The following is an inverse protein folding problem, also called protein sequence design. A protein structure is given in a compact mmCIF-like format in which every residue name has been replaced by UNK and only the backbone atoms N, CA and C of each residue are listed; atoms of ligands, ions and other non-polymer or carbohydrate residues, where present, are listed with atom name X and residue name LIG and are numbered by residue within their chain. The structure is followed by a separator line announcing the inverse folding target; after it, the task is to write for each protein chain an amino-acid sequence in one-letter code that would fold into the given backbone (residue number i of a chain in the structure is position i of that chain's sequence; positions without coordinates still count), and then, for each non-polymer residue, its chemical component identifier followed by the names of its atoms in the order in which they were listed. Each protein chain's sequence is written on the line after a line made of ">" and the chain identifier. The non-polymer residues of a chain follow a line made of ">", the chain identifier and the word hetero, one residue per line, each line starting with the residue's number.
data_IF_457832911038
#
_entry.id   IF_457832911038
#
_cell.length_a   1.000
_cell.length_b   1.000
_cell.length_c   1.000
_cell.angle_alpha   90.00
_cell.angle_beta   90.00
_cell.angle_gamma   90.00
#
_symmetry.space_group_name_H-M   'P 1'
#
loop_
_entity.id
_entity.type
_entity.pdbx_description
1 polymer ?
#
# COMPACT_ATOMS: atom_id res chain seq x y z
N UNK A 1 31.85 -57.84 51.13
CA UNK A 1 31.92 -56.70 52.20
C UNK A 1 32.76 -55.76 51.41
N UNK A 2 32.34 -54.25 50.80
CA UNK A 2 33.29 -53.79 50.37
C UNK A 2 32.55 -52.67 49.63
N UNK A 3 31.78 -51.21 50.63
CA UNK A 3 31.57 -50.72 50.15
C UNK A 3 31.90 -49.94 48.43
N UNK A 4 30.86 -49.45 48.03
CA UNK A 4 30.96 -48.86 46.36
C UNK A 4 30.15 -47.55 46.84
N UNK A 5 31.07 -46.37 46.96
CA UNK A 5 30.37 -44.93 46.95
C UNK A 5 30.19 -44.23 45.55
N UNK A 6 29.42 -43.99 45.52
CA UNK A 6 28.08 -43.74 44.23
C UNK A 6 28.39 -42.31 44.16
N UNK A 7 29.20 -41.46 43.43
CA UNK A 7 29.80 -40.53 43.35
C UNK A 7 28.50 -39.80 41.86
N UNK A 8 27.81 -39.28 42.69
CA UNK A 8 27.04 -38.41 42.22
C UNK A 8 27.25 -36.92 41.47
N UNK A 9 27.47 -37.16 40.16
CA UNK A 9 28.32 -36.01 39.40
C UNK A 9 27.21 -34.97 38.99
N UNK A 10 27.24 -33.82 39.48
CA UNK A 10 26.41 -32.74 39.29
C UNK A 10 26.92 -32.20 38.17
N UNK A 11 26.05 -32.69 37.03
CA UNK A 11 26.13 -31.76 35.69
C UNK A 11 25.34 -30.46 35.57
N UNK A 12 26.15 -29.44 35.79
CA UNK A 12 25.52 -28.16 35.52
C UNK A 12 25.45 -27.87 34.10
N UNK A 13 24.04 -28.13 33.64
CA UNK A 13 23.89 -27.71 31.93
C UNK A 13 23.92 -26.21 32.23
N UNK A 14 24.98 -25.56 31.91
CA UNK A 14 25.01 -23.98 31.51
C UNK A 14 24.12 -23.86 30.27
N UNK A 15 22.99 -23.41 30.56
CA UNK A 15 22.29 -23.03 29.53
C UNK A 15 22.76 -21.76 28.95
N UNK A 16 23.58 -22.17 27.79
CA UNK A 16 23.84 -20.32 27.40
C UNK A 16 22.45 -19.90 26.58
N UNK A 17 22.71 -18.59 26.87
CA UNK A 17 21.73 -17.83 26.60
C UNK A 17 22.87 -17.46 25.05
N UNK A 18 22.20 -18.07 24.36
CA UNK A 18 21.87 -17.40 22.62
C UNK A 18 21.32 -16.35 22.63
N UNK A 19 22.51 -15.23 22.20
CA UNK A 19 21.71 -13.84 21.86
C UNK A 19 20.50 -14.01 20.65
N UNK A 20 19.27 -14.09 21.28
CA UNK A 20 18.40 -14.42 19.96
C UNK A 20 18.80 -13.40 19.20
N UNK A 21 18.79 -14.29 17.65
CA UNK A 21 18.76 -13.83 16.03
C UNK A 21 17.97 -12.85 16.50
N UNK A 22 17.84 -11.53 16.26
CA UNK A 22 16.68 -10.37 15.96
C UNK A 22 16.34 -11.31 15.10
N UNK A 23 15.02 -11.31 14.63
CA UNK A 23 14.48 -11.54 13.16
C UNK A 23 14.72 -10.72 12.43
N UNK A 24 15.15 -10.84 11.09
CA UNK A 24 15.57 -9.73 10.64
C UNK A 24 14.18 -9.51 9.95
N UNK A 25 14.25 -8.17 9.94
CA UNK A 25 12.46 -7.21 9.43
C UNK A 25 12.68 -7.59 8.22
N UNK A 26 11.40 -7.49 7.56
CA UNK A 26 11.19 -7.20 6.48
C UNK A 26 11.31 -6.03 5.43
N UNK A 27 11.84 -5.81 4.05
CA UNK A 27 12.48 -4.55 3.95
C UNK A 27 11.33 -4.14 2.70
N UNK A 28 10.72 -3.20 3.08
CA UNK A 28 9.82 -2.72 2.39
C UNK A 28 10.02 -1.08 1.03
N UNK A 29 9.55 -0.83 0.14
CA UNK A 29 9.38 0.27 -0.33
C UNK A 29 8.24 0.64 -0.50
N UNK A 30 7.36 1.37 -0.21
CA UNK A 30 6.28 2.07 -0.11
C UNK A 30 5.96 3.46 -0.94
N UNK A 31 5.30 2.73 -2.33
CA UNK A 31 4.93 4.02 -3.47
C UNK A 31 3.42 4.03 -2.81
N UNK A 32 2.77 5.62 -3.13
CA UNK A 32 1.90 5.48 -2.54
C UNK A 32 1.52 7.07 -3.03
N UNK A 33 -0.21 7.23 -2.85
CA UNK A 33 -0.79 8.80 -3.21
C UNK A 33 -1.40 8.99 -2.30
N UNK A 34 -0.73 9.87 -1.00
CA UNK A 34 -0.76 10.05 0.12
C UNK A 34 -1.82 11.37 0.49
N UNK A 35 -3.25 11.12 -0.23
CA UNK A 35 -4.02 12.34 -0.06
C UNK A 35 -4.30 12.97 1.08
N UNK A 36 -3.70 12.96 2.34
CA UNK A 36 -3.25 13.60 3.77
C UNK A 36 -4.27 12.87 5.26
N UNK A 37 -4.80 13.79 6.04
CA UNK A 37 -5.30 13.30 7.23
C UNK A 37 -5.79 12.98 7.16
N UNK A 38 -6.36 11.79 7.84
CA UNK A 38 -7.92 11.20 7.96
C UNK A 38 -7.82 10.23 6.07
N UNK A 39 -7.27 9.90 5.87
CA UNK A 39 -7.11 9.50 4.62
C UNK A 39 -7.11 7.86 4.65
N UNK A 40 -7.02 7.36 4.02
CA UNK A 40 -6.67 5.55 4.30
C UNK A 40 -4.73 5.53 4.09
N UNK A 41 -4.38 6.14 3.17
CA UNK A 41 -2.67 6.04 2.72
C UNK A 41 -2.37 6.17 3.61
N UNK A 42 -2.68 7.26 4.38
CA UNK A 42 -1.60 7.61 5.69
C UNK A 42 -1.75 6.63 6.91
N UNK A 43 -2.90 6.06 7.08
CA UNK A 43 -3.17 5.13 8.06
C UNK A 43 -2.34 3.81 7.41
N UNK A 44 -2.24 3.78 5.78
CA UNK A 44 -1.12 2.53 5.83
C UNK A 44 0.09 2.76 6.22
N UNK A 45 0.94 3.88 5.37
CA UNK A 45 2.43 4.46 5.94
C UNK A 45 2.03 4.15 7.30
N UNK A 46 1.47 4.02 8.01
CA UNK A 46 1.15 4.15 9.88
C UNK A 46 1.48 2.42 10.08
N UNK A 47 0.40 1.92 9.47
CA UNK A 47 0.62 0.38 9.40
C UNK A 47 1.47 -0.09 9.67
N UNK A 48 2.44 0.42 8.18
CA UNK A 48 3.95 -0.34 7.87
C UNK A 48 4.55 0.04 8.90
N UNK A 49 5.11 1.32 9.18
CA UNK A 49 6.02 2.37 10.17
C UNK A 49 5.74 1.31 11.51
N UNK A 50 4.32 1.30 12.18
CA UNK A 50 4.26 1.32 13.58
C UNK A 50 4.71 -0.80 13.32
N UNK A 51 4.78 -1.19 12.74
CA UNK A 51 5.10 -2.96 12.32
C UNK A 51 6.83 -3.57 13.10
N UNK A 52 6.95 -3.57 13.97
CA UNK A 52 7.73 -4.18 14.44
C UNK A 52 9.01 -5.18 13.53
N UNK A 53 7.98 -5.55 12.20
CA UNK A 53 8.81 -6.45 11.70
C UNK A 53 9.15 -5.76 10.58
N UNK A 54 8.88 -5.02 10.09
CA UNK A 54 8.86 -4.34 9.01
C UNK A 54 10.30 -3.18 8.78
N UNK A 55 10.66 -2.85 7.99
CA UNK A 55 11.82 -2.07 7.50
C UNK A 55 11.45 -1.37 6.54
N UNK A 56 11.12 0.12 6.95
CA UNK A 56 10.84 1.01 5.66
C UNK A 56 12.06 1.49 5.31
N UNK A 57 12.67 0.86 3.70
CA UNK A 57 13.73 1.75 3.21
C UNK A 57 13.44 2.73 2.77
N UNK A 58 11.74 3.86 2.34
CA UNK A 58 11.62 4.68 2.16
C UNK A 58 10.33 5.02 1.38
N UNK A 59 9.58 5.60 0.99
CA UNK A 59 8.04 5.81 0.64
C UNK A 59 8.72 6.96 -0.93
N UNK A 60 8.25 6.44 -1.84
CA UNK A 60 8.18 7.02 -3.21
C UNK A 60 6.44 7.56 -3.42
N UNK A 61 6.13 9.04 -3.71
CA UNK A 61 4.57 9.71 -3.67
C UNK A 61 4.93 9.51 -5.54
N UNK A 62 3.73 9.38 -6.03
CA UNK A 62 2.88 9.53 -6.97
C UNK A 62 1.70 10.19 -6.96
N UNK A 63 1.66 10.75 -8.03
CA UNK A 63 0.36 11.65 -7.97
C UNK A 63 -0.96 10.82 -8.24
N UNK A 64 -1.95 11.31 -7.73
CA UNK A 64 -3.45 9.78 -7.54
C UNK A 64 -4.81 10.31 -6.80
N UNK A 65 -4.87 10.21 -5.54
CA UNK A 65 -5.45 10.84 -4.76
C UNK A 65 -5.16 12.41 -4.76
N UNK A 66 -4.19 13.08 -5.00
CA UNK A 66 -3.66 14.15 -4.84
C UNK A 66 -2.89 14.96 -5.88
N UNK A 67 -2.11 15.73 -6.20
CA UNK A 67 -0.53 15.92 -6.83
C UNK A 67 0.42 15.15 -5.92
N UNK A 68 1.27 14.98 -6.20
CA UNK A 68 2.22 15.06 -6.02
C UNK A 68 3.22 15.39 -4.94
N UNK A 69 3.34 16.81 -5.09
CA UNK A 69 3.88 17.87 -4.40
C UNK A 69 3.23 17.91 -2.93
N UNK A 70 2.00 17.91 -3.22
CA UNK A 70 0.98 18.15 -1.97
C UNK A 70 0.72 16.75 -1.18
N UNK A 71 0.88 15.63 -2.04
CA UNK A 71 1.21 14.47 -1.27
C UNK A 71 2.59 13.94 -0.67
N UNK A 72 3.57 14.68 -1.03
CA UNK A 72 4.82 14.75 -0.65
C UNK A 72 4.85 15.43 0.92
N UNK A 73 4.14 16.37 0.89
CA UNK A 73 4.12 17.49 1.86
C UNK A 73 3.37 17.27 3.02
N UNK A 74 1.87 16.50 2.73
CA UNK A 74 1.20 15.17 3.94
C UNK A 74 2.35 14.05 4.90
N UNK A 75 3.06 13.65 3.64
CA UNK A 75 4.06 12.12 3.79
C UNK A 75 5.15 12.66 4.59
N UNK A 76 5.34 14.09 4.39
CA UNK A 76 6.66 14.70 5.10
C UNK A 76 6.13 14.84 6.76
N UNK A 77 5.33 15.32 6.30
CA UNK A 77 4.45 16.28 7.91
C UNK A 77 4.17 14.61 8.80
N UNK A 78 3.81 14.06 8.34
CA UNK A 78 3.10 12.31 9.20
C UNK A 78 4.35 12.34 9.67
N UNK A 79 5.87 11.71 8.80
CA UNK A 79 6.49 11.70 9.60
C UNK A 79 7.32 12.37 10.88
N UNK A 80 7.16 13.90 10.90
CA UNK A 80 7.52 14.25 11.35
C UNK A 80 6.50 14.23 12.61
N UNK A 81 5.34 14.36 12.43
CA UNK A 81 4.21 13.52 13.75
C UNK A 81 4.79 12.45 14.62
N UNK A 82 5.10 11.35 13.72
CA UNK A 82 5.38 10.26 14.52
C UNK A 82 7.21 9.85 15.04
N UNK A 83 7.62 10.94 14.87
CA UNK A 83 9.31 10.91 14.68
C UNK A 83 10.16 10.09 14.29
N UNK A 84 9.58 9.75 12.73
CA UNK A 84 10.48 8.60 11.52
C UNK A 84 10.87 10.19 10.33
N UNK A 85 11.71 10.53 10.94
CA UNK A 85 11.70 11.71 9.84
C UNK A 85 13.38 11.25 9.01
N UNK A 86 13.89 9.85 9.82
CA UNK A 86 15.12 8.79 9.27
C UNK A 86 14.15 8.18 7.68
N UNK A 87 13.32 8.14 7.62
CA UNK A 87 12.24 7.46 6.09
C UNK A 87 12.58 8.22 4.95
N UNK A 88 13.29 7.88 4.25
CA UNK A 88 13.47 9.47 2.92
C UNK A 88 12.01 9.11 2.12
N UNK A 89 11.55 10.54 1.62
CA UNK A 89 10.51 10.81 1.18
C UNK A 89 10.76 11.02 -0.18
N UNK A 90 10.49 10.18 -1.13
CA UNK A 90 11.43 10.48 -2.72
C UNK A 90 10.23 11.08 -3.57
N UNK A 91 9.87 12.17 -4.19
CA UNK A 91 8.77 12.71 -5.02
C UNK A 91 8.83 11.94 -6.50
N UNK A 92 8.25 11.12 -6.48
CA UNK A 92 7.60 10.64 -7.83
C UNK A 92 7.51 11.01 -8.89
N UNK A 93 6.05 10.46 -9.85
CA UNK A 93 5.55 10.97 -11.21
C UNK A 93 4.88 11.96 -10.90
N UNK A 94 4.89 13.45 -11.34
CA UNK A 94 3.77 14.23 -11.72
C UNK A 94 2.44 13.65 -12.30
N UNK A 95 2.60 12.97 -13.64
CA UNK A 95 1.50 12.57 -14.14
C UNK A 95 1.87 11.50 -15.09
N UNK A 96 0.56 10.56 -14.88
CA UNK A 96 0.74 9.59 -15.92
C UNK A 96 1.31 9.51 -17.53
N UNK A 97 1.95 9.23 -17.83
CA UNK A 97 2.59 9.03 -19.20
C UNK A 97 1.93 9.33 -20.70
N UNK A 98 0.74 8.12 -20.61
CA UNK A 98 0.08 8.64 -21.49
C UNK A 98 -1.68 8.94 -20.87
N UNK A 99 -2.70 8.74 -19.75
CA UNK A 99 -3.59 8.78 -19.61
C UNK A 99 -3.19 10.42 -19.16
N UNK A 100 -4.36 11.53 -19.23
CA UNK A 100 -3.58 12.87 -18.87
C UNK A 100 -5.69 13.57 -18.25
N UNK A 101 -5.88 14.15 -17.33
CA UNK A 101 -7.11 14.70 -17.23
C UNK A 101 -7.52 14.92 -18.52
N UNK A 102 -7.15 15.62 -19.67
CA UNK A 102 -7.93 16.03 -20.58
C UNK A 102 -8.89 14.37 -21.27
N UNK A 103 -7.92 13.36 -20.86
CA UNK A 103 -8.08 12.62 -21.60
C UNK A 103 -9.04 11.39 -20.88
N UNK A 104 -9.17 12.06 -19.25
CA UNK A 104 -9.72 11.35 -18.49
C UNK A 104 -11.15 12.24 -18.47
N UNK A 105 -11.19 13.52 -18.38
CA UNK A 105 -12.45 14.38 -18.67
C UNK A 105 -13.02 14.06 -20.25
N UNK A 106 -12.51 13.80 -21.40
CA UNK A 106 -13.08 12.87 -22.56
C UNK A 106 -14.31 11.81 -22.23
N UNK A 107 -13.32 10.67 -21.57
CA UNK A 107 -14.01 9.73 -21.48
C UNK A 107 -14.92 9.54 -20.24
N UNK A 108 -15.00 10.50 -19.61
CA UNK A 108 -17.05 11.05 -18.88
C UNK A 108 -17.70 11.60 -19.05
N UNK A 109 -17.12 12.15 -20.42
CA UNK A 109 -18.52 13.25 -21.05
C UNK A 109 -18.95 11.87 -21.95
N UNK A 110 -18.28 10.91 -22.28
CA UNK A 110 -18.47 9.82 -23.65
C UNK A 110 -19.29 8.79 -22.66
N UNK A 111 -18.74 8.27 -21.59
CA UNK A 111 -19.31 7.24 -20.98
C UNK A 111 -19.99 7.28 -19.59
N UNK A 112 -20.05 8.27 -19.10
CA UNK A 112 -20.73 8.72 -17.69
C UNK A 112 -19.37 9.32 -16.71
N UNK A 113 -19.54 9.96 -15.91
CA UNK A 113 -18.91 10.60 -14.56
C UNK A 113 -18.64 9.19 -13.68
N UNK A 114 -17.24 9.37 -13.09
CA UNK A 114 -17.02 8.42 -12.00
C UNK A 114 -17.20 9.06 -10.64
N UNK A 115 -16.84 8.68 -9.98
CA UNK A 115 -17.37 9.15 -8.18
C UNK A 115 -16.30 9.96 -7.77
N UNK A 116 -15.41 9.00 -8.10
CA UNK A 116 -13.87 9.61 -7.74
C UNK A 116 -13.07 9.58 -8.76
N UNK A 117 -12.06 10.70 -9.07
CA UNK A 117 -11.63 11.03 -10.38
C UNK A 117 -10.21 11.69 -8.94
N UNK A 118 -9.60 11.81 -8.25
CA UNK A 118 -8.25 12.20 -7.45
C UNK A 118 -8.48 13.27 -7.85
N UNK A 119 -6.89 13.86 -8.16
CA UNK A 119 -6.23 15.27 -8.22
C UNK A 119 -6.95 15.68 -10.00
N UNK A 120 -7.54 14.78 -10.84
CA UNK A 120 -8.25 14.99 -11.97
C UNK A 120 -9.86 15.63 -11.31
N UNK A 121 -10.05 15.61 -10.58
CA UNK A 121 -11.52 16.05 -9.86
C UNK A 121 -12.11 17.01 -9.70
N UNK A 122 -12.87 18.08 -10.49
CA UNK A 122 -13.38 19.02 -10.53
C UNK A 122 -13.81 19.93 -9.10
N UNK A 123 -14.30 18.76 -8.39
CA UNK A 123 -14.61 19.41 -7.14
C UNK A 123 -13.10 20.17 -5.73
N UNK A 124 -12.13 19.79 -6.25
CA UNK A 124 -10.96 19.99 -5.75
C UNK A 124 -9.94 20.37 -6.34
N UNK A 125 -9.67 20.34 -8.18
CA UNK A 125 -9.24 20.38 -8.52
C UNK A 125 -8.64 22.04 -7.81
N UNK A 126 -7.19 21.94 -8.36
CA UNK A 126 -5.84 22.89 -8.43
C UNK A 126 -4.41 22.43 -9.37
N UNK A 127 -4.17 23.41 -9.68
CA UNK A 127 -2.91 23.47 -10.31
C UNK A 127 -1.97 22.18 -9.77
N UNK A 128 -1.37 21.46 -10.13
CA UNK A 128 -0.44 20.81 -9.82
C UNK A 128 1.05 20.49 -9.07
N UNK A 129 1.63 22.15 -9.18
CA UNK A 129 2.74 22.66 -8.78
C UNK A 129 1.97 23.53 -7.50
N UNK A 130 0.99 23.44 -6.99
CA UNK A 130 -0.06 24.22 -6.06
C UNK A 130 -0.29 23.57 -4.73
N UNK A 131 0.56 23.66 -3.50
CA UNK A 131 0.55 22.93 -2.34
C UNK A 131 -0.76 23.97 -1.40
N UNK A 132 -1.49 23.16 -1.08
CA UNK A 132 -2.95 23.89 -0.44
C UNK A 132 -2.61 23.81 1.15
N UNK A 133 -3.78 24.87 2.17
CA UNK A 133 -2.92 24.50 3.10
C UNK A 133 -3.34 23.26 3.56
N UNK A 134 -2.35 22.59 4.48
CA UNK A 134 -2.01 21.30 4.90
C UNK A 134 -3.14 21.81 6.55
N UNK A 135 -3.68 20.68 6.79
CA UNK A 135 -4.61 20.50 7.56
C UNK A 135 -3.89 20.27 9.00
N UNK A 136 -2.72 19.51 8.98
CA UNK A 136 -1.51 18.99 9.80
C UNK A 136 -0.54 19.64 10.14
N UNK A 137 -0.68 21.22 8.83
CA UNK A 137 -0.23 22.23 9.38
C UNK A 137 1.21 21.66 8.42
N UNK A 138 1.99 22.60 7.42
CA UNK A 138 3.34 22.45 6.69
C UNK A 138 4.28 21.75 7.69
N UNK A 139 5.20 20.71 6.27
CA UNK A 139 6.30 20.21 7.04
C UNK A 139 7.36 20.96 7.24
N UNK A 140 8.31 20.90 7.68
CA UNK A 140 9.35 21.66 8.55
C UNK A 140 11.08 20.91 7.42
N UNK A 141 10.63 19.47 7.37
CA UNK A 141 11.58 18.86 6.48
C UNK A 141 11.48 18.74 5.03
N UNK A 142 12.30 18.08 4.39
CA UNK A 142 12.50 18.41 2.58
C UNK A 142 12.43 16.96 2.49
N UNK A 143 11.64 16.94 1.22
CA UNK A 143 11.97 15.64 0.22
C UNK A 143 13.42 15.41 -0.29
N UNK A 144 13.63 13.64 -0.56
CA UNK A 144 14.72 13.36 -0.26
C UNK A 144 14.85 13.54 -2.16
N UNK A 145 16.27 14.09 -2.52
CA UNK A 145 16.69 13.98 -4.17
C UNK A 145 17.15 12.84 -4.51
N UNK A 146 16.51 12.06 -5.13
CA UNK A 146 17.02 10.56 -5.03
C UNK A 146 16.39 9.86 -6.12
N UNK A 147 17.20 10.34 -7.23
CA UNK A 147 16.81 9.86 -8.78
C UNK A 147 16.71 8.64 -8.70
N UNK A 148 16.32 7.35 -9.22
CA UNK A 148 16.16 6.38 -9.83
C UNK A 148 15.98 5.59 -8.47
N UNK A 149 15.43 5.98 -6.99
CA UNK A 149 15.73 5.50 -5.41
C UNK A 149 15.04 4.23 -5.76
N UNK A 150 13.89 3.51 -6.36
CA UNK A 150 13.35 2.41 -6.48
C UNK A 150 14.30 1.37 -7.17
N UNK A 151 14.68 1.79 -8.31
CA UNK A 151 16.20 0.71 -9.04
C UNK A 151 17.12 0.57 -8.03
N UNK A 152 17.68 1.91 -7.05
CA UNK A 152 18.98 1.46 -6.52
C UNK A 152 18.73 0.53 -5.79
N UNK A 153 17.49 0.45 -4.80
CA UNK A 153 17.39 -0.11 -3.72
C UNK A 153 17.11 -1.79 -4.31
N UNK A 154 16.41 -1.88 -5.13
CA UNK A 154 16.40 -3.70 -5.47
C UNK A 154 17.81 -4.06 -5.75
N UNK A 155 18.84 -2.91 -6.25
CA UNK A 155 20.09 -3.53 -7.03
C UNK A 155 20.56 -3.76 -5.26
N UNK A 156 20.64 -2.92 -4.57
CA UNK A 156 21.51 -2.75 -2.97
C UNK A 156 20.93 -4.11 -2.43
N UNK A 157 19.33 -4.58 -2.35
CA UNK A 157 19.25 -5.19 -1.63
C UNK A 157 18.35 -6.24 -2.72
N UNK A 158 19.10 -7.05 -3.06
CA UNK A 158 18.66 -8.08 -4.64
C UNK A 158 17.78 -9.19 -3.56
N UNK A 159 16.66 -9.31 -4.39
CA UNK A 159 15.22 -10.61 -3.70
C UNK A 159 15.39 -10.30 -2.43
N UNK A 160 15.52 -9.10 -1.61
CA UNK A 160 14.99 -8.40 -0.25
C UNK A 160 13.67 -7.99 0.14
N UNK A 161 13.60 -7.17 -1.36
CA UNK A 161 12.74 -5.96 -1.20
C UNK A 161 11.70 -6.25 -1.46
N UNK A 162 10.58 -5.94 -1.11
CA UNK A 162 9.00 -6.32 -1.39
C UNK A 162 8.68 -4.23 -1.85
N UNK A 163 7.82 -4.08 -3.23
CA UNK A 163 7.87 -3.26 -3.43
C UNK A 163 6.34 -2.88 -2.94
N UNK A 164 5.63 -2.07 -2.27
CA UNK A 164 4.34 -2.29 -1.70
C UNK A 164 3.88 -0.95 -2.06
N UNK A 165 2.45 -1.30 -2.79
CA UNK A 165 1.79 -0.38 -4.21
C UNK A 165 0.45 -0.13 -3.87
N UNK A 166 0.37 1.03 -3.44
CA UNK A 166 -0.77 1.48 -2.63
C UNK A 166 -1.87 2.60 -3.82
N UNK A 167 -0.92 3.32 -5.01
CA UNK A 167 -1.48 4.22 -5.73
C UNK A 167 -1.65 3.90 -7.00
N UNK A 168 -1.64 4.59 -8.11
CA UNK A 168 -1.39 4.43 -9.87
C UNK A 168 0.02 4.38 -9.77
N UNK A 169 0.06 3.09 -10.18
CA UNK A 169 1.43 2.46 -10.57
C UNK A 169 2.83 3.14 -11.48
N UNK A 170 2.80 4.40 -11.57
CA UNK A 170 3.19 5.21 -12.96
C UNK A 170 4.82 5.02 -12.59
N UNK A 171 4.80 5.01 -11.34
CA UNK A 171 6.59 5.18 -10.98
C UNK A 171 7.53 3.63 -10.85
N UNK A 172 6.29 2.74 -10.82
CA UNK A 172 7.09 1.22 -11.35
C UNK A 172 6.72 0.96 -12.64
N UNK A 173 5.96 1.50 -13.74
CA UNK A 173 5.83 1.05 -14.79
C UNK A 173 7.31 2.13 -15.41
N UNK A 174 7.49 3.38 -14.48
CA UNK A 174 9.32 4.12 -15.55
C UNK A 174 10.33 3.49 -14.75
N UNK A 175 10.08 2.61 -13.36
CA UNK A 175 10.87 1.99 -13.07
C UNK A 175 11.54 1.01 -14.02
N UNK A 176 10.29 0.11 -14.31
CA UNK A 176 10.77 -0.65 -15.44
C UNK A 176 11.03 -0.99 -16.75
N UNK A 177 10.73 0.31 -17.10
CA UNK A 177 10.96 1.10 -18.05
C UNK A 177 12.75 1.47 -18.26
N UNK A 178 13.28 2.04 -17.09
CA UNK A 178 14.24 2.58 -16.96
C UNK A 178 15.19 1.33 -16.75
N UNK A 179 15.15 0.37 -16.17
CA UNK A 179 15.72 -0.90 -15.82
C UNK A 179 14.79 -2.28 -15.69
N UNK A 180 14.89 -2.95 -16.86
CA UNK A 180 13.92 -4.05 -17.69
C UNK A 180 14.40 -4.98 -16.14
N UNK A 181 15.22 -5.23 -15.33
CA UNK A 181 15.64 -6.40 -14.36
C UNK A 181 14.71 -5.70 -13.09
N UNK A 182 14.07 -4.53 -12.64
CA UNK A 182 14.07 -3.69 -11.48
C UNK A 182 12.57 -4.97 -11.05
N UNK A 183 11.71 -5.05 -11.71
CA UNK A 183 10.80 -6.45 -11.08
C UNK A 183 11.61 -8.00 -10.22
N UNK A 184 12.37 -8.54 -11.42
CA UNK A 184 13.24 -9.03 -11.13
C UNK A 184 13.75 -9.13 -10.22
N UNK A 185 14.54 -8.51 -9.52
CA UNK A 185 15.41 -7.96 -8.79
C UNK A 185 14.74 -7.89 -6.83
N UNK A 186 13.40 -7.20 -7.66
CA UNK A 186 12.63 -6.94 -5.91
C UNK A 186 12.26 -8.75 -5.46
N UNK A 187 12.00 -9.00 -4.22
CA UNK A 187 11.19 -9.94 -3.42
C UNK A 187 10.15 -10.10 -4.23
N UNK A 188 8.64 -9.27 -4.27
CA UNK A 188 7.04 -9.22 -4.47
C UNK A 188 6.60 -7.66 -4.84
N UNK A 189 6.05 -7.61 -5.62
CA UNK A 189 4.93 -6.68 -5.77
C UNK A 189 3.73 -7.16 -5.10
N UNK A 190 3.59 -6.53 -4.00
CA UNK A 190 1.79 -6.11 -2.94
C UNK A 190 1.16 -4.96 -3.22
N UNK A 191 0.19 -4.80 -4.08
CA UNK A 191 -0.67 -3.82 -4.05
C UNK A 191 -2.08 -3.90 -4.07
N UNK A 192 -2.90 -3.03 -3.40
CA UNK A 192 -4.00 -2.28 -3.56
C UNK A 192 -4.27 -1.82 -4.66
N UNK A 193 -5.47 -2.30 -5.54
CA UNK A 193 -5.88 -2.23 -6.91
C UNK A 193 -6.62 -3.41 -7.59
N UNK A 194 -7.51 -2.89 -8.70
CA UNK A 194 -7.84 -3.16 -9.47
C UNK A 194 -9.60 -4.41 -8.69
N UNK A 195 -10.54 -5.00 -9.72
CA UNK A 195 -11.43 -5.51 -9.15
C UNK A 195 -11.76 -6.98 -9.80
N UNK A 196 -11.82 -8.14 -9.08
CA UNK A 196 -12.01 -9.02 -9.82
C UNK A 196 -13.39 -10.01 -10.19
N UNK A 197 -14.64 -9.14 -9.38
CA UNK A 197 -15.46 -9.22 -9.60
C UNK A 197 -16.33 -8.00 -9.12
N UNK A 198 -17.57 -8.01 -9.08
CA UNK A 198 -18.78 -7.09 -9.15
C UNK A 198 -18.85 -6.81 -7.64
N UNK A 199 -18.39 -5.87 -6.68
CA UNK A 199 -18.21 -5.61 -5.49
C UNK A 199 -19.62 -5.78 -5.21
N UNK A 200 -19.64 -6.29 -4.13
CA UNK A 200 -20.95 -6.55 -3.29
C UNK A 200 -21.01 -5.53 -2.01
N UNK A 201 -21.28 -4.29 -2.42
CA UNK A 201 -21.23 -2.78 -1.95
C UNK A 201 -22.48 -1.77 -2.77
N UNK A 202 -23.24 -0.95 -1.54
CA UNK A 202 -24.13 0.05 -2.22
C UNK A 202 -23.24 1.45 -2.83
N UNK A 203 -22.10 1.34 -2.33
CA UNK A 203 -20.78 2.37 -2.72
C UNK A 203 -21.13 3.34 -4.15
N UNK A 204 -21.20 4.00 -4.41
CA UNK A 204 -21.87 5.08 -5.30
C UNK A 204 -20.65 4.75 -6.56
N UNK A 205 -19.36 4.81 -5.95
CA UNK A 205 -18.33 4.86 -6.90
C UNK A 205 -18.08 3.06 -7.87
N UNK A 206 -18.55 2.19 -7.32
CA UNK A 206 -18.92 0.82 -7.95
C UNK A 206 -20.20 0.70 -8.71
N UNK A 207 -21.28 1.54 -7.79
CA UNK A 207 -22.29 0.93 -8.40
C UNK A 207 -22.33 2.04 -10.23
N UNK A 208 -21.87 2.87 -10.27
CA UNK A 208 -21.49 3.53 -11.92
C UNK A 208 -20.51 3.30 -12.55
N UNK A 209 -19.66 2.27 -12.10
CA UNK A 209 -18.51 1.88 -13.11
C UNK A 209 -18.47 0.17 -12.48
N UNK A 210 -19.27 -0.59 -12.79
CA UNK A 210 -18.37 -2.01 -12.33
C UNK A 210 -17.14 -2.46 -12.67
N UNK A 211 -16.53 -2.80 -11.82
CA UNK A 211 -14.84 -3.24 -12.50
C UNK A 211 -13.90 -1.86 -11.97
N UNK A 212 -14.42 -1.09 -12.22
CA UNK A 212 -13.69 0.33 -12.37
C UNK A 212 -13.02 0.70 -10.75
N UNK A 213 -11.74 0.74 -10.82
CA UNK A 213 -10.75 0.85 -9.70
C UNK A 213 -9.86 1.93 -10.10
N UNK A 214 -9.74 3.02 -8.94
CA UNK A 214 -9.21 4.09 -9.30
C UNK A 214 -7.52 3.97 -9.55
N UNK A 215 -6.86 3.28 -8.65
CA UNK A 215 -5.69 3.26 -8.99
C UNK A 215 -5.44 2.77 -10.79
N UNK A 216 -5.92 1.97 -11.25
CA UNK A 216 -5.64 1.26 -12.54
C UNK A 216 -6.41 2.24 -13.46
N UNK A 217 -7.68 2.70 -13.20
CA UNK A 217 -8.00 4.07 -14.53
C UNK A 217 -7.21 4.85 -14.22
N UNK A 218 -5.97 5.68 -13.06
CA UNK A 218 -5.67 6.86 -13.01
C UNK A 218 -4.85 6.61 -14.25
N UNK A 219 -3.89 5.57 -13.79
CA UNK A 219 -2.69 5.33 -14.88
C UNK A 219 -3.12 3.82 -15.21
N UNK A 220 -3.69 3.13 -16.66
CA UNK A 220 -4.02 2.02 -17.09
C UNK A 220 -2.69 1.63 -17.56
N UNK A 221 -1.85 2.33 -18.14
CA UNK A 221 -0.83 1.81 -18.92
C UNK A 221 0.11 1.37 -18.26
N UNK A 222 0.81 2.25 -17.00
CA UNK A 222 1.41 1.46 -15.83
C UNK A 222 0.68 0.82 -15.21
N UNK A 223 -0.12 0.06 -14.85
CA UNK A 223 -0.88 -0.96 -14.08
C UNK A 223 -0.97 -2.05 -15.15
N UNK A 224 -1.01 -2.13 -16.55
CA UNK A 224 -0.83 -3.03 -17.70
C UNK A 224 0.59 -3.62 -17.15
N UNK A 225 1.20 -2.49 -17.86
CA UNK A 225 3.03 -2.85 -17.92
C UNK A 225 3.48 -3.35 -16.74
N UNK A 226 3.46 -2.75 -15.24
CA UNK A 226 3.68 -3.63 -14.09
C UNK A 226 3.25 -4.73 -13.73
N UNK A 227 1.99 -5.28 -14.33
CA UNK A 227 1.53 -6.53 -14.11
C UNK A 227 2.33 -7.30 -14.50
N UNK A 228 2.71 -7.13 -15.74
CA UNK A 228 3.40 -7.88 -17.31
C UNK A 228 4.96 -7.97 -17.08
N UNK A 229 5.71 -7.28 -15.94
CA UNK A 229 6.51 -7.44 -15.96
C UNK A 229 7.23 -8.54 -14.75
N UNK A 230 8.45 -9.12 -15.00
CA UNK A 230 8.91 -10.46 -14.44
C UNK A 230 8.93 -10.70 -13.16
N UNK A 231 7.95 -9.78 -12.19
CA UNK A 231 7.87 -10.23 -10.58
C UNK A 231 8.16 -11.83 -10.22
N UNK A 232 8.68 -11.94 -9.30
CA UNK A 232 8.77 -13.22 -9.10
C UNK A 232 7.34 -13.75 -8.33
N UNK A 233 6.62 -12.70 -7.52
CA UNK A 233 5.67 -13.11 -6.82
C UNK A 233 5.01 -11.78 -6.90
N UNK A 234 3.29 -11.57 -7.36
CA UNK A 234 2.59 -10.83 -7.44
C UNK A 234 1.21 -10.66 -6.56
N UNK A 235 1.19 -10.24 -5.70
CA UNK A 235 -0.05 -10.33 -4.13
C UNK A 235 -0.86 -9.22 -4.63
N UNK A 236 -2.33 -9.27 -4.98
CA UNK A 236 -3.30 -8.14 -5.19
C UNK A 236 -4.28 -8.51 -3.88
N UNK A 237 -4.50 -7.20 -3.69
CA UNK A 237 -5.64 -6.47 -2.78
C UNK A 237 -6.86 -6.30 -3.25
N UNK A 238 -7.75 -6.84 -4.35
CA UNK A 238 -8.64 -5.84 -5.04
C UNK A 238 -9.68 -5.35 -4.27
N UNK A 239 -10.50 -4.32 -4.56
CA UNK A 239 -11.38 -3.53 -4.18
C UNK A 239 -13.19 -4.83 -3.36
N UNK A 240 -12.74 -5.95 -4.44
CA UNK A 240 -14.13 -6.89 -3.77
C UNK A 240 -13.83 -7.48 -2.21
N UNK A 241 -12.63 -7.36 -2.10
CA UNK A 241 -12.28 -7.92 -0.19
C UNK A 241 -12.39 -6.49 0.37
N UNK A 242 -11.81 -5.29 0.11
CA UNK A 242 -11.89 -4.13 0.71
C UNK A 242 -12.78 -3.80 1.59
N UNK A 243 -13.72 -3.51 0.37
CA UNK A 243 -14.96 -3.13 0.61
C UNK A 243 -16.14 -4.00 1.96
N UNK A 244 -15.28 -4.91 2.28
CA UNK A 244 -15.69 -5.68 3.78
C UNK A 244 -15.04 -5.00 4.61
N UNK A 245 -13.86 -3.80 4.51
CA UNK A 245 -13.18 -3.43 5.80
C UNK A 245 -13.67 -1.81 5.91
N UNK A 246 -13.93 -1.40 7.45
CA UNK A 246 -13.99 0.21 7.53
C UNK A 246 -13.63 0.46 8.89
N UNK A 247 -12.96 1.51 8.98
CA UNK A 247 -12.38 1.94 10.31
C UNK A 247 -13.90 2.55 11.22
N UNK A 248 -13.78 2.02 12.30
CA UNK A 248 -15.18 2.11 12.88
C UNK A 248 -15.07 3.29 14.08
N UNK A 249 -15.75 3.92 14.54
CA UNK A 249 -16.31 4.46 16.00
C UNK A 249 -15.63 3.58 16.93
N UNK A 250 -15.80 2.32 17.04
CA UNK A 250 -15.32 1.36 18.10
C UNK A 250 -14.01 1.85 18.12
N UNK A 251 -13.08 1.00 16.79
CA UNK A 251 -12.01 1.26 16.96
C UNK A 251 -11.11 2.61 17.23
N UNK A 252 -11.42 3.51 16.63
CA UNK A 252 -11.38 5.01 16.79
C UNK A 252 -10.95 5.19 18.42
N UNK A 253 -12.04 5.03 19.11
CA UNK A 253 -12.29 4.62 20.81
C UNK A 253 -11.53 4.05 21.21
N UNK A 254 -11.27 2.65 21.17
CA UNK A 254 -10.10 2.05 21.10
C UNK A 254 -8.57 2.49 21.30
N UNK A 255 -8.36 2.98 20.11
CA UNK A 255 -7.07 3.79 19.83
C UNK A 255 -6.94 4.90 20.51
N UNK A 256 -8.21 5.78 20.84
CA UNK A 256 -8.04 6.45 21.65
C UNK A 256 -7.01 6.51 22.93
N UNK A 257 -7.57 5.43 23.82
CA UNK A 257 -6.64 4.53 25.27
C UNK A 257 -5.43 4.82 24.72
N UNK A 258 -4.24 5.33 23.68
CA UNK A 258 -2.87 5.20 23.82
C UNK A 258 -2.73 6.83 23.69
N UNK A 259 -1.70 7.06 24.25
CA UNK A 259 -0.92 8.19 23.92
C UNK A 259 0.04 8.13 22.83
N UNK A 260 -0.02 7.03 22.06
CA UNK A 260 1.33 6.89 20.63
C UNK A 260 0.76 8.38 19.83
N UNK A 261 2.15 8.30 19.27
CA UNK A 261 2.23 9.26 18.00
C UNK A 261 1.10 9.15 16.98
N UNK A 262 0.92 7.71 16.25
CA UNK A 262 0.05 7.58 15.44
C UNK A 262 -1.62 7.12 16.21
N UNK A 263 -1.76 7.36 17.28
CA UNK A 263 -2.75 7.33 17.86
C UNK A 263 -3.77 8.95 18.08
N UNK A 264 -2.45 9.31 18.42
CA UNK A 264 -3.20 10.82 18.01
C UNK A 264 -2.91 11.01 17.11
N UNK A 265 -2.16 10.93 15.83
CA UNK A 265 -2.31 11.38 14.53
C UNK A 265 -4.09 10.71 14.40
N UNK A 266 -4.47 9.55 13.90
CA UNK A 266 -5.79 8.76 13.89
C UNK A 266 -6.92 9.38 14.44
N UNK A 267 -6.92 9.56 15.52
CA UNK A 267 -7.80 9.84 16.74
C UNK A 267 -8.45 11.38 15.70
N UNK A 268 -7.41 12.56 16.12
CA UNK A 268 -7.37 13.94 15.32
C UNK A 268 -7.93 14.20 14.27
N UNK A 269 -7.31 13.45 13.38
CA UNK A 269 -8.30 13.57 11.69
C UNK A 269 -9.10 12.27 11.19
N UNK A 270 -9.62 11.97 12.28
CA UNK A 270 -10.95 10.95 11.93
C UNK A 270 -12.22 11.30 11.12
N UNK A 271 -12.48 11.31 10.02
CA UNK A 271 -13.56 11.86 9.75
C UNK A 271 -14.98 10.98 9.59
N UNK A 272 -15.15 11.32 10.85
CA UNK A 272 -16.76 10.66 11.08
C UNK A 272 -17.66 10.85 10.76
N UNK A 273 -18.05 12.28 10.08
CA UNK A 273 -19.28 12.09 9.32
C UNK A 273 -19.56 11.40 7.63
N UNK A 274 -18.40 11.00 7.33
CA UNK A 274 -18.46 9.97 6.01
C UNK A 274 -18.49 8.51 6.68
N UNK A 275 -19.19 8.01 7.89
CA UNK A 275 -19.26 7.05 8.32
C UNK A 275 -18.49 6.25 7.95
N UNK A 276 -16.68 6.34 8.56
CA UNK A 276 -15.60 5.62 8.66
C UNK A 276 -15.22 5.51 6.97
N UNK A 277 -14.30 5.37 6.55
CA UNK A 277 -13.25 4.75 5.32
C UNK A 277 -13.11 3.24 5.25
N UNK A 278 -13.80 3.07 4.05
CA UNK A 278 -13.20 1.54 3.82
C UNK A 278 -11.65 1.90 3.71
N UNK A 279 -11.33 0.56 4.46
CA UNK A 279 -9.44 0.11 4.33
C UNK A 279 -9.08 -0.47 3.82
N UNK A 280 -8.97 0.40 2.43
CA UNK A 280 -8.10 -0.34 0.99
C UNK A 280 -6.98 -1.12 0.91
N UNK A 281 -6.25 0.30 1.64
CA UNK A 281 -4.76 0.06 1.69
C UNK A 281 -4.41 -0.76 2.87
N UNK A 282 -4.71 -0.60 3.69
CA UNK A 282 -4.14 -0.75 5.29
C UNK A 282 -4.52 -2.37 5.69
N UNK A 283 -5.54 -2.76 4.99
CA UNK A 283 -5.92 -4.25 4.27
C UNK A 283 -4.52 -4.73 3.68
N UNK A 284 -4.09 -4.80 2.45
CA UNK A 284 -2.95 -4.94 1.93
C UNK A 284 -1.79 -5.20 2.49
N UNK A 285 -1.68 -3.62 3.25
CA UNK A 285 -0.51 -3.67 4.56
C UNK A 285 -0.32 -4.98 5.11
N UNK A 286 -1.27 -4.46 6.29
CA UNK A 286 -1.69 -6.02 7.29
C UNK A 286 -1.70 -7.05 6.58
N UNK A 287 -2.45 -7.73 5.57
CA UNK A 287 -2.21 -9.16 4.96
C UNK A 287 -0.95 -9.44 4.28
N UNK A 288 -0.22 -8.19 4.00
CA UNK A 288 1.33 -8.37 3.74
C UNK A 288 2.18 -8.79 5.20
N UNK A 289 2.19 -8.18 6.28
CA UNK A 289 2.52 -8.15 7.37
C UNK A 289 2.31 -9.59 7.95
N UNK A 290 0.81 -9.83 7.79
CA UNK A 290 0.59 -11.23 8.43
C UNK A 290 -0.51 -12.14 7.66
N UNK A 291 0.22 -12.66 6.55
CA UNK A 291 -0.75 -13.73 5.50
C UNK A 291 -1.73 -14.21 5.90
N UNK A 292 -1.62 -14.33 6.85
CA UNK A 292 -2.50 -15.48 7.95
C UNK A 292 -4.13 -14.89 7.96
N UNK A 293 -4.29 -13.75 8.12
CA UNK A 293 -5.32 -12.86 7.74
C UNK A 293 -6.32 -12.73 6.70
N UNK A 294 -5.69 -14.09 5.63
CA UNK A 294 -6.38 -13.72 4.29
C UNK A 294 -6.98 -15.37 4.49
N UNK A 295 -8.01 -15.44 4.71
CA UNK A 295 -9.05 -17.09 4.96
C UNK A 295 -8.93 -17.52 3.25
N UNK A 296 -9.01 -16.54 2.28
CA UNK A 296 -9.68 -17.27 1.04
C UNK A 296 -8.44 -16.41 -0.06
N UNK A 297 -8.08 -16.81 -1.22
CA UNK A 297 -7.04 -16.35 -2.31
C UNK A 297 -7.61 -17.30 -3.51
N UNK A 298 -6.93 -16.65 -4.76
CA UNK A 298 -7.08 -17.42 -5.71
C UNK A 298 -5.88 -16.72 -6.97
N UNK A 299 -5.51 -17.71 -7.58
CA UNK A 299 -4.58 -17.24 -8.36
C UNK A 299 -5.23 -17.13 -9.80
N UNK A 300 -5.04 -16.23 -10.75
CA UNK A 300 -5.49 -15.80 -11.92
C UNK A 300 -4.49 -14.87 -12.55
N UNK A 301 -4.79 -15.24 -13.90
CA UNK A 301 -3.96 -14.06 -14.66
C UNK A 301 -4.42 -12.93 -14.80
N UNK A 302 -3.80 -11.55 -14.63
CA UNK A 302 -4.37 -10.22 -14.42
C UNK A 302 -3.79 -9.34 -15.47
N UNK A 303 -4.22 -8.75 -16.40
CA UNK A 303 -4.42 -7.41 -16.87
C UNK A 303 -5.34 -6.36 -16.70
N UNK A 304 -5.08 -4.94 -17.60
CA UNK A 304 -5.80 -4.21 -17.47
C UNK A 304 -6.08 -3.97 -19.42
N UNK A 305 -7.20 -3.60 -19.15
CA UNK A 305 -8.00 -3.18 -20.34
C UNK A 305 -7.23 -1.57 -20.99
N UNK A 306 -7.28 -1.44 -22.09
CA UNK A 306 -6.20 -0.06 -22.39
C UNK A 306 -6.87 0.27 -23.93
N UNK A 307 -7.94 -0.39 -23.99
CA UNK A 307 -8.70 -0.27 -25.49
C UNK A 307 -9.22 1.66 -25.48
N UNK A 308 -9.20 2.35 -24.57
CA UNK A 308 -9.79 3.88 -24.40
C UNK A 308 -11.30 3.62 -24.90
N UNK A 309 -11.65 2.79 -24.68
CA UNK A 309 -13.27 2.05 -24.28
C UNK A 309 -14.04 2.45 -22.94
N UNK A 310 -15.17 2.09 -23.08
CA UNK A 310 -15.84 2.03 -22.04
C UNK A 310 -15.45 1.07 -20.64
N UNK A 311 -14.41 0.48 -21.07
CA UNK A 311 -13.75 -0.37 -19.98
C UNK A 311 -12.36 -0.08 -20.26
N UNK A 312 -11.92 0.89 -20.25
CA UNK A 312 -10.53 1.36 -20.07
C UNK A 312 -10.71 1.33 -18.50
N UNK A 313 -9.33 1.30 -18.17
CA UNK A 313 -8.83 0.38 -16.85
C UNK A 313 -9.75 -0.26 -15.96
N UNK A 314 -10.86 -0.73 -16.36
CA UNK A 314 -10.82 -2.58 -16.20
C UNK A 314 -9.91 -3.21 -16.12
N UNK A 315 -10.26 -4.39 -14.81
CA UNK A 315 -9.43 -5.52 -14.63
C UNK A 315 -9.98 -6.52 -15.36
N UNK A 316 -9.07 -7.22 -16.05
CA UNK A 316 -9.44 -8.38 -16.68
C UNK A 316 -8.27 -9.75 -15.91
N UNK A 317 -9.08 -10.87 -15.72
CA UNK A 317 -8.38 -11.78 -15.11
C UNK A 317 -8.95 -13.39 -15.76
N UNK A 318 -8.26 -14.04 -16.35
CA UNK A 318 -8.49 -15.36 -16.42
C UNK A 318 -7.71 -16.58 -15.70
N UNK A 319 -8.07 -18.07 -15.85
CA UNK A 319 -7.56 -18.83 -15.87
C UNK A 319 -7.13 -19.58 -16.27
N UNK A 320 -6.03 -20.34 -16.20
CA UNK A 320 -4.73 -20.81 -16.71
C UNK A 320 -4.94 -21.48 -17.95
N UNK A 321 -6.17 -22.28 -17.93
CA UNK A 321 -6.88 -22.72 -18.67
C UNK A 321 -7.22 -21.65 -20.74
N UNK A 322 -8.21 -20.48 -19.88
CA UNK A 322 -8.55 -19.00 -20.69
C UNK A 322 -7.72 -18.39 -21.25
N UNK A 323 -6.49 -18.34 -20.70
CA UNK A 323 -5.38 -17.09 -20.89
C UNK A 323 -4.82 -16.81 -21.77
N UNK A 324 -5.10 -15.88 -22.55
CA UNK A 324 -4.89 -15.74 -24.15
C UNK A 324 -3.41 -15.35 -23.88
N UNK A 325 -2.34 -15.67 -23.22
CA UNK A 325 -1.57 -15.78 -23.39
C UNK A 325 -0.56 -14.22 -24.37
N UNK A 326 -0.86 -13.08 -23.78
CA UNK A 326 -1.02 -11.91 -24.12
C UNK A 326 -0.04 -11.35 -23.01
N UNK A 327 1.00 -11.71 -22.39
CA UNK A 327 1.64 -10.85 -21.53
C UNK A 327 1.01 -10.87 -20.20
N UNK A 328 0.04 -11.02 -19.58
CA UNK A 328 -0.84 -11.12 -18.37
C UNK A 328 0.17 -12.53 -17.21
N UNK A 329 0.34 -11.72 -16.16
CA UNK A 329 1.31 -12.73 -14.94
C UNK A 329 0.38 -13.46 -14.31
N UNK A 330 0.53 -14.31 -13.38
CA UNK A 330 -0.19 -14.78 -12.43
C UNK A 330 -0.25 -13.62 -11.53
N UNK A 331 -1.28 -13.90 -10.61
CA UNK A 331 -1.43 -12.92 -9.34
C UNK A 331 -2.16 -13.55 -8.37
N UNK A 332 -1.78 -13.57 -7.32
CA UNK A 332 -2.63 -14.37 -6.33
C UNK A 332 -3.55 -12.81 -5.45
N UNK A 333 -4.45 -13.28 -5.88
CA UNK A 333 -6.14 -12.00 -5.61
C UNK A 333 -6.87 -12.73 -4.17
N UNK A 334 -6.62 -11.76 -3.21
CA UNK A 334 -7.14 -12.14 -2.27
C UNK A 334 -8.78 -11.98 -2.13
N UNK A 335 -9.36 -12.68 -1.75
CA UNK A 335 -10.99 -12.70 -2.02
C UNK A 335 -11.65 -12.58 -0.22
N UNK A 336 -11.09 -13.33 0.79
CA UNK A 336 -11.60 -13.12 1.79
C UNK A 336 -10.51 -12.96 3.09
N UNK A 337 -10.84 -12.41 4.20
CA UNK A 337 -10.55 -12.15 5.57
C UNK A 337 -11.27 -12.55 6.88
N UNK A 338 -9.72 -12.33 7.86
CA UNK A 338 -10.28 -12.76 9.12
C UNK A 338 -10.85 -11.61 9.54
N UNK A 339 -11.89 -10.71 9.67
CA UNK A 339 -12.00 -9.20 9.34
C UNK A 339 -11.55 -9.14 11.47
N UNK A 340 -11.90 -9.69 12.56
CA UNK A 340 -12.09 -9.37 13.39
C UNK A 340 -10.45 -9.66 14.04
N UNK A 341 -9.72 -10.37 13.68
CA UNK A 341 -7.93 -10.28 13.57
C UNK A 341 -7.72 -8.87 12.89
N UNK A 342 -8.21 -8.14 11.71
CA UNK A 342 -7.63 -7.41 10.72
C UNK A 342 -7.92 -6.18 11.77
N UNK A 343 -9.47 -5.88 12.36
CA UNK A 343 -9.41 -4.71 12.92
C UNK A 343 -8.57 -4.89 14.08
N UNK A 344 -8.21 -5.75 14.82
CA UNK A 344 -7.37 -6.00 16.28
C UNK A 344 -5.92 -5.44 16.07
N UNK A 345 -5.18 -6.25 15.11
CA UNK A 345 -4.06 -6.05 14.72
C UNK A 345 -3.96 -4.45 14.00
N UNK A 346 -4.63 -3.91 13.52
CA UNK A 346 -4.64 -2.13 13.09
C UNK A 346 -5.08 -1.48 14.51
N UNK A 347 -5.90 -1.59 15.11
CA UNK A 347 -6.05 -1.09 16.61
C UNK A 347 -4.84 -1.16 17.19
N UNK A 348 -4.17 -2.32 17.33
CA UNK A 348 -3.06 -2.75 18.23
C UNK A 348 -1.70 -2.16 17.76
N UNK A 349 -1.27 -2.01 16.55
CA UNK A 349 -0.79 -1.48 16.02
C UNK A 349 -0.38 0.61 15.81
N UNK A 350 -1.68 1.10 15.71
CA UNK A 350 -1.98 2.43 16.43
C UNK A 350 -1.60 2.76 17.36
N UNK A 351 -1.75 1.90 18.68
CA UNK A 351 -1.78 2.38 20.30
C UNK A 351 0.06 1.64 20.55
N UNK A 352 0.57 1.35 19.32
CA UNK A 352 1.96 1.01 19.94
C UNK A 352 2.70 1.95 20.03
N UNK A 353 3.86 1.69 20.54
CA UNK A 353 5.04 3.21 20.70
C UNK A 353 5.60 2.75 18.68
N UNK A 354 5.46 4.06 18.52
CA UNK A 354 6.26 4.50 17.06
C UNK A 354 7.77 3.58 17.32
N UNK A 355 8.08 2.54 16.34
CA UNK A 355 9.47 1.48 16.23
C UNK A 355 10.79 2.59 15.86
N UNK A 356 11.54 2.96 16.77
CA UNK A 356 13.28 4.04 16.31
C UNK A 356 13.65 3.25 15.12
N UNK A 357 14.35 4.41 14.27
CA UNK A 357 15.17 3.74 13.66
C UNK A 357 16.28 2.78 14.25
N UNK A 358 16.96 2.29 13.41
CA UNK A 358 18.43 1.35 13.80
C UNK A 358 19.50 1.76 13.09
#
# INVERSE_FOLDING_TARGET
>A
MKNLKLCFAMLFLLIANSPGFAEQRRKVIIDQDCSGPGGNNMQTLLTLIQSPVVEVLGITVVSGNQWRDEEVAHTLRLLELVGRTDIPVVPGAVFPPVHRRKEAMLWQAKYGKVAFAGAWDDRWWHEHDTIPELLEGPPRTQAADEDGFLIRMVHKYLHEVTIYEGGPMTDLALANAIDPHFAELAEALVFMGGGSSEPQTDDPEFLSAPRHEFNFWFDPEAAKSVLEAPWKKIVCTPVDISVKTRITDGMVRDIKESDSAAAQYVVKFFMKDQGGFYMWDELAAAAWIDPSLITKKDARYMSVDVDHGAADGNTLTWTDKDNPRLGARLVEIQQDLDLARFNKMFVDLMKAPTPRAH
#
